data_IF_420019189043
#
_entry.id   IF_420019189043
#
_cell.length_a   1.000
_cell.length_b   1.000
_cell.length_c   1.000
_cell.angle_alpha   90.00
_cell.angle_beta   90.00
_cell.angle_gamma   90.00
#
_symmetry.space_group_name_H-M   'P 1'
#
loop_
_entity.id
_entity.type
_entity.pdbx_description
1 polymer ?
#
# COMPACT_ATOMS: atom_id res chain seq x y z
N UNK A 1 20.58 -12.61 -4.56
CA UNK A 1 20.62 -11.28 -5.51
C UNK A 1 19.54 -10.48 -4.57
N UNK A 2 18.62 -11.21 -4.04
CA UNK A 2 16.96 -10.67 -3.66
C UNK A 2 17.23 -9.84 -2.52
N UNK A 3 18.35 -9.48 -1.50
CA UNK A 3 18.98 -8.50 -0.73
C UNK A 3 18.99 -7.16 -1.41
N UNK A 4 19.90 -7.23 -2.78
CA UNK A 4 20.05 -6.34 -3.70
C UNK A 4 19.00 -5.71 -4.35
N UNK A 5 18.41 -6.26 -4.49
CA UNK A 5 16.96 -5.82 -5.16
C UNK A 5 16.29 -5.32 -3.82
N UNK A 6 15.83 -5.90 -3.00
CA UNK A 6 14.87 -4.78 -2.07
C UNK A 6 15.47 -4.13 -1.42
N UNK A 7 16.70 -3.64 -1.61
CA UNK A 7 17.78 -2.48 -1.29
C UNK A 7 17.25 -1.56 -2.09
N UNK A 8 17.36 -1.60 -3.33
CA UNK A 8 17.01 -1.13 -4.39
C UNK A 8 15.54 0.11 -4.61
N UNK A 9 14.91 -1.18 -4.30
CA UNK A 9 13.52 -0.87 -4.06
C UNK A 9 13.06 -0.15 -3.15
N UNK A 10 13.87 -0.20 -1.94
CA UNK A 10 13.58 1.11 -0.61
C UNK A 10 14.29 2.40 -0.86
N UNK A 11 15.59 1.92 -2.18
CA UNK A 11 15.80 3.53 -1.90
C UNK A 11 17.19 3.55 -0.97
N UNK A 12 17.73 1.82 -0.44
CA UNK A 12 18.75 2.01 0.24
C UNK A 12 19.81 1.91 -0.90
N UNK A 13 20.93 3.04 -0.45
CA UNK A 13 21.99 3.48 -1.02
C UNK A 13 23.46 2.95 -0.27
N UNK A 14 24.00 1.26 -0.69
CA UNK A 14 24.70 0.75 -0.47
C UNK A 14 26.11 0.85 -1.08
N UNK A 15 27.54 0.75 -0.62
CA UNK A 15 28.25 0.05 -1.11
C UNK A 15 28.47 -1.15 -1.26
N UNK A 16 28.72 -1.98 -2.16
CA UNK A 16 28.25 -3.93 -2.43
C UNK A 16 29.84 -4.34 -1.71
N UNK A 17 30.62 -3.63 -2.45
CA UNK A 17 31.85 -4.33 -1.73
C UNK A 17 32.25 -3.96 -0.50
N UNK A 18 31.77 -3.05 0.05
CA UNK A 18 32.54 -3.02 1.48
C UNK A 18 30.88 -3.57 2.26
N UNK A 19 29.74 -4.04 1.58
CA UNK A 19 29.02 -5.19 2.49
C UNK A 19 29.27 -6.57 2.41
N UNK A 20 29.73 -6.94 1.39
CA UNK A 20 30.68 -7.98 0.84
C UNK A 20 31.94 -8.22 2.09
N UNK A 21 32.15 -7.44 1.99
CA UNK A 21 33.53 -7.39 2.87
C UNK A 21 33.70 -7.80 4.18
N UNK A 22 32.30 -7.31 4.83
CA UNK A 22 31.71 -6.98 6.17
C UNK A 22 31.37 -8.52 6.68
N UNK A 23 30.27 -8.94 5.08
CA UNK A 23 29.35 -10.56 5.67
C UNK A 23 30.57 -11.20 5.40
N UNK A 24 32.10 -11.38 4.53
CA UNK A 24 32.76 -12.05 4.85
C UNK A 24 33.74 -12.05 6.01
N UNK A 25 33.76 -11.19 6.42
CA UNK A 25 34.58 -10.98 7.82
C UNK A 25 33.73 -11.55 9.21
N UNK A 26 32.03 -11.27 8.78
CA UNK A 26 31.54 -12.20 10.17
C UNK A 26 31.69 -13.33 9.97
N UNK A 27 31.94 -14.26 8.42
CA UNK A 27 31.36 -15.40 8.10
C UNK A 27 32.99 -16.22 8.87
N UNK A 28 33.95 -15.71 8.34
CA UNK A 28 35.31 -16.74 8.65
C UNK A 28 35.76 -16.04 10.03
N UNK A 29 35.14 -15.50 11.33
CA UNK A 29 35.10 -15.32 12.29
C UNK A 29 36.81 -14.34 12.53
N UNK A 30 36.98 -13.65 11.25
CA UNK A 30 37.74 -12.59 11.23
C UNK A 30 37.60 -11.32 12.44
N UNK A 31 38.35 -10.62 12.62
CA UNK A 31 38.78 -9.08 13.09
C UNK A 31 37.34 -8.53 12.42
N UNK A 32 36.44 -8.00 12.88
CA UNK A 32 35.33 -7.09 12.07
C UNK A 32 35.94 -5.39 12.38
N UNK A 33 35.69 -5.04 10.76
CA UNK A 33 36.81 -3.38 10.90
C UNK A 33 35.75 -2.51 11.55
N UNK A 34 34.59 -2.69 11.64
CA UNK A 34 33.75 -1.88 13.08
C UNK A 34 33.76 -2.78 14.22
N UNK A 35 33.62 -1.71 15.22
CA UNK A 35 33.40 -2.36 16.79
C UNK A 35 31.99 -2.85 16.72
N UNK A 36 31.37 -3.71 17.39
CA UNK A 36 29.90 -3.89 17.93
C UNK A 36 29.35 -2.84 18.56
N UNK A 37 30.06 -1.75 18.89
CA UNK A 37 29.20 -0.71 19.46
C UNK A 37 28.99 0.76 18.08
N UNK A 38 29.93 0.68 17.24
CA UNK A 38 29.83 1.27 15.88
C UNK A 38 28.73 0.65 14.86
N UNK A 39 28.93 -0.48 15.11
CA UNK A 39 27.77 -1.61 14.23
C UNK A 39 26.19 -1.04 14.47
N UNK A 40 26.03 -1.18 16.14
CA UNK A 40 25.08 -1.01 16.24
C UNK A 40 24.28 0.61 16.45
N UNK A 41 25.49 1.88 16.36
CA UNK A 41 24.96 2.91 16.35
C UNK A 41 24.97 3.29 14.73
N UNK A 42 25.76 2.75 14.03
CA UNK A 42 25.42 2.84 12.42
C UNK A 42 23.76 2.44 12.05
N UNK A 43 23.27 1.04 12.41
CA UNK A 43 22.12 0.71 12.33
C UNK A 43 20.94 0.78 12.91
N UNK A 44 21.00 1.52 14.20
CA UNK A 44 19.90 2.17 14.81
C UNK A 44 19.77 3.56 13.77
N UNK A 45 21.22 4.44 13.24
CA UNK A 45 20.40 5.94 12.60
C UNK A 45 20.27 5.46 11.27
N UNK A 46 20.48 4.28 10.50
CA UNK A 46 19.93 3.37 9.36
C UNK A 46 18.63 3.62 9.76
N UNK A 47 18.10 2.68 10.28
CA UNK A 47 16.40 2.01 10.55
C UNK A 47 15.97 3.88 10.88
N UNK A 48 16.61 5.01 11.52
CA UNK A 48 15.90 5.68 12.05
C UNK A 48 15.30 6.52 10.71
N UNK A 49 16.85 6.87 9.82
CA UNK A 49 16.67 7.48 8.96
C UNK A 49 15.65 6.39 7.39
N UNK A 50 15.88 5.58 7.64
CA UNK A 50 14.73 4.34 6.81
C UNK A 50 13.08 4.62 6.94
N UNK A 51 12.87 4.79 8.56
CA UNK A 51 11.95 5.15 9.04
C UNK A 51 11.17 6.92 8.46
N UNK A 52 12.10 7.71 8.63
CA UNK A 52 11.68 8.78 7.90
C UNK A 52 11.37 9.20 6.99
N UNK A 53 12.06 8.05 5.67
CA UNK A 53 11.99 7.70 4.62
C UNK A 53 10.55 6.85 4.32
N UNK A 54 10.33 6.31 4.72
CA UNK A 54 9.01 5.96 4.71
C UNK A 54 7.90 6.77 4.86
N UNK A 55 7.74 7.55 6.21
CA UNK A 55 6.95 8.44 6.61
C UNK A 55 6.78 9.29 5.19
N UNK A 56 8.03 9.69 4.76
CA UNK A 56 8.11 10.35 3.95
C UNK A 56 7.09 10.55 2.90
N UNK A 57 7.16 9.32 2.23
CA UNK A 57 6.80 8.38 0.66
C UNK A 57 5.32 8.21 1.24
N UNK A 58 5.13 7.61 2.40
CA UNK A 58 3.77 7.61 2.38
C UNK A 58 2.78 8.99 2.82
N UNK A 59 3.23 10.05 3.47
CA UNK A 59 2.78 11.39 3.12
C UNK A 59 2.03 11.58 1.54
N UNK A 60 3.52 11.86 0.92
CA UNK A 60 3.79 11.84 -0.48
C UNK A 60 2.45 11.09 -1.36
N UNK A 61 2.66 9.94 -0.65
CA UNK A 61 1.36 9.14 -1.57
C UNK A 61 0.22 9.55 -1.12
N UNK A 62 -0.31 9.78 0.39
CA UNK A 62 -1.49 10.27 0.84
C UNK A 62 -1.95 11.70 0.12
N UNK A 63 -1.05 12.39 -0.42
CA UNK A 63 -1.64 13.27 -0.94
C UNK A 63 -2.03 13.58 -2.72
N UNK A 64 -0.97 12.61 -3.27
CA UNK A 64 -1.08 12.30 -4.66
C UNK A 64 -2.20 11.80 -4.80
N UNK A 65 -2.66 10.65 -3.65
CA UNK A 65 -3.86 9.68 -3.97
C UNK A 65 -5.55 10.44 -3.66
N UNK A 66 -4.82 11.55 -2.63
CA UNK A 66 -6.75 12.66 -2.41
C UNK A 66 -6.33 13.10 -3.50
N UNK A 67 -5.74 14.25 -4.04
CA UNK A 67 -5.57 14.60 -5.25
C UNK A 67 -6.07 13.73 -6.93
N UNK A 68 -5.96 12.49 -7.02
CA UNK A 68 -6.11 11.89 -7.99
C UNK A 68 -7.74 11.32 -7.64
N UNK A 69 -8.43 10.76 -6.18
CA UNK A 69 -9.48 10.73 -5.49
C UNK A 69 -10.15 11.88 -5.91
N UNK A 70 -10.29 12.99 -5.59
CA UNK A 70 -10.77 13.96 -5.67
C UNK A 70 -10.89 14.66 -7.29
N UNK A 71 -10.06 14.36 -8.11
CA UNK A 71 -10.31 14.10 -9.76
C UNK A 71 -11.05 13.54 -10.28
N UNK A 72 -10.86 12.25 -9.72
CA UNK A 72 -12.07 10.93 -10.12
C UNK A 72 -13.17 11.51 -10.12
N UNK A 73 -13.71 11.60 -8.65
CA UNK A 73 -15.03 11.96 -8.03
C UNK A 73 -15.56 13.15 -8.74
N UNK A 74 -14.86 14.14 -9.00
CA UNK A 74 -15.21 15.43 -9.61
C UNK A 74 -15.98 14.90 -11.45
N UNK A 75 -14.67 14.39 -11.90
CA UNK A 75 -15.17 13.66 -13.21
C UNK A 75 -16.53 12.43 -13.33
N UNK A 76 -16.56 11.69 -12.30
CA UNK A 76 -17.68 10.89 -12.59
C UNK A 76 -18.80 11.20 -12.29
N UNK A 77 -18.91 12.03 -11.64
CA UNK A 77 -20.29 12.79 -11.14
C UNK A 77 -20.89 13.34 -12.18
N UNK A 78 -20.55 13.49 -13.14
CA UNK A 78 -20.99 13.78 -14.79
C UNK A 78 -21.66 12.86 -15.67
N UNK A 79 -21.34 11.47 -15.12
CA UNK A 79 -21.05 10.21 -16.05
C UNK A 79 -22.86 9.59 -15.95
N UNK A 80 -23.32 9.24 -17.16
CA UNK A 80 -24.62 8.88 -17.32
C UNK A 80 -24.83 8.00 -16.28
N UNK A 81 -26.38 8.11 -15.10
CA UNK A 81 -26.78 7.41 -14.35
C UNK A 81 -25.95 7.63 -13.22
N UNK A 82 -24.90 8.54 -12.69
CA UNK A 82 -23.93 8.64 -11.86
C UNK A 82 -24.92 9.54 -10.80
N UNK A 83 -25.44 8.93 -9.29
CA UNK A 83 -26.07 10.34 -8.65
C UNK A 83 -24.85 10.23 -7.63
N UNK A 84 -25.10 11.27 -6.90
CA UNK A 84 -24.56 12.19 -5.77
C UNK A 84 -25.04 12.19 -4.54
N UNK A 85 -24.65 11.53 -3.56
CA UNK A 85 -25.58 11.46 -2.18
C UNK A 85 -24.51 13.39 -1.62
N UNK A 86 -25.43 13.43 -0.53
CA UNK A 86 -24.59 14.76 0.54
C UNK A 86 -23.75 14.44 1.17
N UNK A 87 -23.02 13.12 1.57
CA UNK A 87 -22.09 12.72 2.30
C UNK A 87 -21.02 12.67 0.90
N UNK A 88 -21.08 12.79 -0.33
CA UNK A 88 -19.95 12.87 -1.23
C UNK A 88 -20.29 11.28 -2.01
N UNK A 89 -20.23 10.32 -1.19
CA UNK A 89 -20.69 9.13 -1.49
C UNK A 89 -21.78 8.98 -3.56
N UNK A 90 -20.85 8.65 -4.27
CA UNK A 90 -21.65 8.21 -5.30
C UNK A 90 -21.71 7.23 -6.02
N UNK A 91 -22.92 6.56 -6.71
CA UNK A 91 -23.43 5.71 -6.78
C UNK A 91 -24.05 5.64 -8.21
N UNK A 92 -24.00 4.06 -8.57
CA UNK A 92 -24.79 3.99 -10.11
C UNK A 92 -25.33 2.47 -9.77
N UNK A 93 -26.67 2.77 -10.31
CA UNK A 93 -27.73 1.70 -10.43
C UNK A 93 -27.15 0.93 -11.58
N UNK A 94 -26.64 -0.27 -11.75
CA UNK A 94 -26.65 -1.26 -12.85
C UNK A 94 -28.02 -1.72 -13.27
N UNK A 95 -28.13 -2.50 -12.06
CA UNK A 95 -29.78 -3.30 -12.49
C UNK A 95 -30.86 -2.97 -10.97
N UNK A 96 -31.71 -2.28 -10.85
CA UNK A 96 -32.74 -2.25 -9.62
C UNK A 96 -33.17 -3.35 -9.32
N UNK A 97 -32.93 -3.95 -7.81
CA UNK A 97 -33.86 -4.98 -7.31
C UNK A 97 -34.94 -4.12 -7.01
N UNK A 98 -36.01 -5.39 -6.45
CA UNK A 98 -36.82 -5.20 -5.72
C UNK A 98 -37.79 -5.47 -4.59
N UNK A 99 -36.45 -5.68 -3.76
CA UNK A 99 -36.28 -6.42 -2.46
C UNK A 99 -36.53 -5.52 -1.49
N UNK A 100 -36.39 -6.01 0.03
CA UNK A 100 -36.06 -4.74 1.34
C UNK A 100 -35.11 -4.14 0.69
N UNK A 101 -35.13 -2.78 1.49
CA UNK A 101 -33.71 -1.83 1.64
C UNK A 101 -33.40 -2.49 3.21
N UNK A 102 -31.69 -2.79 3.39
CA UNK A 102 -31.66 -3.48 4.75
C UNK A 102 -31.37 -2.33 5.75
N UNK A 103 -31.76 -2.25 6.96
CA UNK A 103 -31.40 -1.10 8.17
C UNK A 103 -30.13 -1.63 8.35
N UNK A 104 -29.96 -0.75 9.41
CA UNK A 104 -28.06 -0.24 10.00
C UNK A 104 -28.13 -2.02 10.74
N UNK A 105 -29.06 -2.40 11.09
CA UNK A 105 -28.68 -3.72 12.13
C UNK A 105 -28.62 -5.03 11.20
N UNK A 106 -29.08 -5.03 10.30
CA UNK A 106 -29.62 -5.71 9.11
C UNK A 106 -28.26 -6.70 9.09
N UNK A 107 -27.80 -7.80 8.79
CA UNK A 107 -27.15 -9.11 8.17
C UNK A 107 -27.52 -8.99 6.40
N UNK A 108 -26.48 -8.63 5.44
CA UNK A 108 -26.75 -8.73 3.92
C UNK A 108 -25.69 -9.52 3.45
N UNK A 109 -25.87 -10.38 2.57
CA UNK A 109 -25.27 -11.14 1.73
C UNK A 109 -25.02 -10.59 0.33
N UNK A 110 -23.65 -10.43 -0.18
CA UNK A 110 -23.00 -9.60 -1.59
C UNK A 110 -22.41 -10.31 -2.55
N UNK A 111 -21.85 -10.45 -3.54
CA UNK A 111 -21.21 -10.50 -4.35
C UNK A 111 -20.68 -9.20 -4.90
N UNK A 112 -19.31 -8.70 -4.51
CA UNK A 112 -19.13 -7.72 -4.53
C UNK A 112 -17.09 -8.10 -5.92
N UNK A 113 -16.53 -6.59 -6.31
CA UNK A 113 -15.77 -6.18 -6.70
C UNK A 113 -15.11 -5.06 -6.86
N UNK A 114 -13.99 -5.41 -5.42
CA UNK A 114 -13.53 -3.64 -4.93
C UNK A 114 -11.94 -3.83 -6.02
N UNK A 115 -12.39 -2.40 -6.37
CA UNK A 115 -11.03 -1.96 -7.40
C UNK A 115 -10.57 -0.12 -7.25
N UNK A 116 -9.27 -0.46 -7.42
CA UNK A 116 -8.79 1.15 -6.88
C UNK A 116 -8.98 2.19 -8.46
N UNK A 117 -8.78 3.20 -8.48
CA UNK A 117 -9.00 3.98 -9.29
C UNK A 117 -8.11 3.38 -10.54
N UNK A 118 -6.88 2.71 -10.58
CA UNK A 118 -5.96 2.80 -11.78
C UNK A 118 -6.68 1.14 -12.34
N UNK A 119 -8.18 0.59 -11.58
CA UNK A 119 -8.54 -0.61 -12.07
C UNK A 119 -7.68 -1.86 -11.21
N UNK A 120 -6.86 -1.65 -10.41
CA UNK A 120 -6.42 -2.72 -9.50
C UNK A 120 -6.74 -3.33 -8.74
N UNK A 121 -7.44 -4.51 -8.90
CA UNK A 121 -8.19 -5.24 -7.71
C UNK A 121 -7.78 -5.88 -6.68
N UNK A 122 -8.16 -4.75 -5.99
CA UNK A 122 -7.75 -5.40 -4.40
C UNK A 122 -8.84 -6.64 -3.77
N UNK A 123 -9.99 -6.56 -3.77
CA UNK A 123 -10.66 -7.56 -3.34
C UNK A 123 -11.94 -7.91 -4.07
N UNK A 124 -12.31 -9.35 -3.79
CA UNK A 124 -13.58 -9.41 -4.87
C UNK A 124 -13.72 -11.41 -4.48
N UNK A 125 -14.92 -11.18 -4.29
CA UNK A 125 -15.90 -12.89 -4.25
C UNK A 125 -15.33 -13.46 -5.12
N UNK A 126 -15.47 -13.14 -6.41
CA UNK A 126 -14.73 -13.97 -7.78
C UNK A 126 -13.84 -14.93 -7.25
N UNK A 127 -13.19 -14.17 -6.55
CA UNK A 127 -11.74 -14.86 -6.14
C UNK A 127 -12.43 -16.32 -5.26
N UNK A 128 -13.20 -16.43 -4.98
CA UNK A 128 -13.46 -17.62 -3.64
C UNK A 128 -14.67 -18.20 -4.43
N UNK A 129 -15.01 -17.28 -4.84
CA UNK A 129 -16.27 -18.24 -5.65
C UNK A 129 -17.72 -18.26 -4.62
N UNK A 130 -17.95 -17.78 -4.02
CA UNK A 130 -18.51 -17.35 -2.55
C UNK A 130 -18.92 -16.05 -2.65
N UNK A 131 -20.32 -15.89 -2.19
CA UNK A 131 -20.65 -14.68 -1.45
C UNK A 131 -20.28 -14.29 -0.04
N UNK A 132 -20.04 -12.84 0.39
CA UNK A 132 -19.37 -12.69 1.22
C UNK A 132 -20.51 -12.30 2.50
N UNK A 133 -20.84 -12.53 3.65
CA UNK A 133 -22.14 -12.03 4.45
C UNK A 133 -21.36 -11.36 5.92
#
# INVERSE_FOLDING_TARGET
ADLGKNFKNQGIDVNPEAMAKGMQDAMSGAQLALTEQQMKDVLNKFQKDLMAKRTAEFNKKADENKVKGEAFLTENKNKPGVVVLPSGLQYKVINAGNGVKPGKSDTVTVEYTGRLIDGTVFDSTEKTGKPAT
#
